data_IF_127244383243
#
_entry.id   IF_127244383243
#
_cell.length_a   1.000
_cell.length_b   1.000
_cell.length_c   1.000
_cell.angle_alpha   90.00
_cell.angle_beta   90.00
_cell.angle_gamma   90.00
#
_symmetry.space_group_name_H-M   'P 1'
#
loop_
_entity.id
_entity.type
_entity.pdbx_description
1 polymer ?
#
# COMPACT_ATOMS: atom_id res chain seq x y z
N UNK A 1 -65.57 -20.67 41.13
CA UNK A 1 -65.12 -19.98 42.31
C UNK A 1 -63.82 -18.99 42.00
N UNK A 2 -64.05 -17.62 41.47
CA UNK A 2 -63.96 -16.42 41.52
C UNK A 2 -61.96 -16.31 41.46
N UNK A 3 -60.97 -15.86 40.15
CA UNK A 3 -61.99 -14.85 39.77
C UNK A 3 -60.93 -14.07 40.05
N UNK A 4 -60.49 -12.79 38.80
CA UNK A 4 -58.72 -11.92 39.20
C UNK A 4 -58.28 -12.12 37.53
N UNK A 5 -58.80 -10.92 37.06
CA UNK A 5 -58.63 -10.12 36.18
C UNK A 5 -57.28 -9.01 36.81
N UNK A 6 -56.19 -8.98 36.12
CA UNK A 6 -55.03 -7.99 36.05
C UNK A 6 -54.74 -7.19 34.71
N UNK A 7 -55.48 -5.86 34.68
CA UNK A 7 -55.04 -5.49 33.52
C UNK A 7 -53.79 -4.80 33.47
N UNK A 8 -53.41 -5.11 32.40
CA UNK A 8 -51.77 -4.01 31.79
C UNK A 8 -52.46 -2.86 31.66
N UNK A 9 -51.99 -1.50 31.69
CA UNK A 9 -51.93 -0.33 31.83
C UNK A 9 -51.10 0.38 30.46
N UNK A 10 -52.38 0.32 29.10
CA UNK A 10 -51.44 1.00 28.47
C UNK A 10 -51.35 2.58 28.02
N UNK A 11 -50.21 2.98 28.24
CA UNK A 11 -49.65 4.26 29.00
C UNK A 11 -50.17 4.90 27.50
N UNK A 12 -51.15 5.29 27.18
CA UNK A 12 -51.74 6.27 26.01
C UNK A 12 -50.59 7.52 26.03
N UNK A 13 -50.00 7.78 24.87
CA UNK A 13 -48.96 8.44 24.83
C UNK A 13 -49.65 10.15 24.37
N UNK A 14 -49.95 11.05 24.75
CA UNK A 14 -50.88 11.93 25.00
C UNK A 14 -50.15 13.21 23.30
N UNK A 15 -50.27 13.02 22.84
CA UNK A 15 -49.35 14.00 21.25
C UNK A 15 -50.79 15.61 21.85
N UNK A 16 -49.36 16.03 22.76
CA UNK A 16 -49.49 17.40 22.93
C UNK A 16 -49.82 18.54 21.73
N UNK A 17 -51.04 18.71 21.80
CA UNK A 17 -51.66 19.62 20.40
C UNK A 17 -51.07 21.08 20.75
N UNK A 18 -49.94 21.86 19.93
CA UNK A 18 -49.71 23.13 20.36
C UNK A 18 -50.78 24.04 20.38
N UNK A 19 -50.20 25.20 21.43
CA UNK A 19 -51.02 25.77 21.42
C UNK A 19 -50.97 26.89 20.46
N UNK A 20 -52.35 27.82 20.08
CA UNK A 20 -51.92 28.32 19.02
C UNK A 20 -51.14 29.95 19.93
N UNK A 21 -49.50 30.14 19.57
CA UNK A 21 -48.96 30.76 19.97
C UNK A 21 -47.60 31.14 20.09
N UNK A 22 -47.25 29.88 19.90
CA UNK A 22 -45.81 29.77 19.70
C UNK A 22 -45.16 30.48 18.15
N UNK A 23 -44.41 31.16 17.82
CA UNK A 23 -43.25 31.45 16.56
C UNK A 23 -43.23 30.02 15.60
N UNK A 24 -43.20 29.73 14.77
CA UNK A 24 -42.75 28.54 14.16
C UNK A 24 -41.21 28.59 14.54
N UNK A 25 -40.77 27.37 14.96
CA UNK A 25 -39.08 27.22 14.70
C UNK A 25 -38.31 27.85 13.60
N UNK A 26 -37.73 28.31 13.83
CA UNK A 26 -36.96 29.44 13.10
C UNK A 26 -36.19 28.19 12.16
N UNK A 27 -36.44 28.91 10.97
CA UNK A 27 -35.58 27.91 10.08
C UNK A 27 -34.27 28.01 10.17
N UNK A 28 -33.57 26.83 9.44
CA UNK A 28 -31.90 27.39 10.12
C UNK A 28 -31.86 28.17 9.00
N UNK A 29 -30.79 28.95 9.67
CA UNK A 29 -29.98 29.94 8.68
C UNK A 29 -29.54 29.52 7.51
N UNK A 30 -30.43 30.17 6.20
CA UNK A 30 -29.72 29.96 4.81
C UNK A 30 -28.28 29.48 4.74
N UNK A 31 -26.88 28.87 5.50
CA UNK A 31 -25.72 28.64 5.23
C UNK A 31 -25.28 26.94 6.05
N UNK A 32 -25.82 27.41 7.05
CA UNK A 32 -25.75 26.34 8.38
C UNK A 32 -25.40 25.39 7.76
N UNK A 33 -26.36 24.23 6.63
CA UNK A 33 -26.05 23.35 6.10
C UNK A 33 -24.89 23.35 5.18
N UNK A 34 -24.58 24.42 4.60
CA UNK A 34 -23.20 24.14 3.96
C UNK A 34 -22.29 24.40 4.60
N UNK A 35 -22.37 25.09 5.68
CA UNK A 35 -21.20 25.35 6.63
C UNK A 35 -20.23 23.90 6.98
N UNK A 36 -21.98 23.28 7.94
CA UNK A 36 -21.59 21.80 8.43
C UNK A 36 -21.60 20.60 7.37
N UNK A 37 -21.90 20.81 6.10
CA UNK A 37 -21.44 19.88 4.85
C UNK A 37 -20.06 20.15 4.64
N UNK A 38 -19.82 21.36 4.37
CA UNK A 38 -18.03 21.47 4.31
C UNK A 38 -17.25 21.27 5.62
N UNK A 39 -17.54 21.44 6.59
CA UNK A 39 -16.80 21.00 7.71
C UNK A 39 -16.56 19.32 8.03
N UNK A 40 -17.32 18.25 7.22
CA UNK A 40 -17.63 17.48 7.24
C UNK A 40 -16.84 16.72 6.34
N UNK A 41 -16.92 17.35 5.00
CA UNK A 41 -15.93 17.03 3.94
C UNK A 41 -14.31 17.09 4.58
N UNK A 42 -14.16 18.21 4.68
CA UNK A 42 -13.18 18.41 5.62
C UNK A 42 -12.34 17.30 6.36
N UNK A 43 -13.24 17.23 7.77
CA UNK A 43 -13.06 16.11 8.37
C UNK A 43 -12.57 14.65 7.73
N UNK A 44 -13.17 14.64 6.88
CA UNK A 44 -13.33 13.09 6.09
C UNK A 44 -11.87 13.35 5.24
N UNK A 45 -12.07 14.51 4.54
CA UNK A 45 -10.49 14.42 4.15
C UNK A 45 -9.09 14.69 4.63
N UNK A 46 -9.52 15.39 5.25
CA UNK A 46 -8.11 15.10 6.57
C UNK A 46 -7.92 13.77 7.28
N UNK A 47 -8.76 12.91 7.67
CA UNK A 47 -8.88 11.71 8.33
C UNK A 47 -8.07 10.71 7.27
N UNK A 48 -8.69 10.47 5.62
CA UNK A 48 -8.17 10.09 4.21
C UNK A 48 -6.39 10.35 4.58
N UNK A 49 -6.48 11.94 4.44
CA UNK A 49 -4.80 12.10 5.03
C UNK A 49 -4.03 11.36 5.68
N UNK A 50 -4.55 11.17 6.88
CA UNK A 50 -3.80 10.92 8.44
C UNK A 50 -3.65 9.51 7.98
N UNK A 51 -4.74 8.78 7.37
CA UNK A 51 -4.94 7.01 7.56
C UNK A 51 -3.91 6.91 6.31
N UNK A 52 -3.83 7.73 5.15
CA UNK A 52 -2.50 7.42 3.98
C UNK A 52 -1.02 7.71 4.38
N UNK A 53 -0.83 8.52 5.28
CA UNK A 53 0.28 9.01 5.81
C UNK A 53 1.21 7.75 6.96
N UNK A 54 0.05 7.36 7.57
CA UNK A 54 0.04 6.21 8.95
C UNK A 54 0.62 5.18 7.82
N UNK A 55 -0.24 4.57 7.06
CA UNK A 55 -0.33 3.77 6.61
C UNK A 55 1.16 3.38 5.43
N UNK A 56 1.48 4.64 4.85
CA UNK A 56 2.89 4.22 4.19
C UNK A 56 4.11 4.69 5.23
N UNK A 57 3.99 5.38 6.02
CA UNK A 57 4.86 5.33 7.08
C UNK A 57 5.05 3.97 7.76
N UNK A 58 3.89 3.36 8.26
CA UNK A 58 4.36 1.62 8.62
C UNK A 58 4.69 0.91 7.88
N UNK A 59 4.47 1.06 6.67
CA UNK A 59 5.81 0.56 5.29
C UNK A 59 6.90 0.69 5.65
N UNK A 60 7.11 1.93 5.89
CA UNK A 60 8.85 2.10 6.40
C UNK A 60 9.07 1.23 7.76
N UNK A 61 8.47 1.54 8.24
CA UNK A 61 8.55 0.59 9.96
C UNK A 61 8.83 -0.85 9.36
N UNK A 62 7.71 -1.30 8.73
CA UNK A 62 7.70 -2.85 8.09
C UNK A 62 9.19 -3.06 7.55
N UNK A 63 9.85 -2.31 7.06
CA UNK A 63 11.36 -2.58 6.18
C UNK A 63 12.33 -2.61 7.42
N UNK A 64 11.99 -1.58 8.17
CA UNK A 64 13.08 -1.56 9.19
C UNK A 64 13.19 -3.09 10.39
N UNK A 65 11.76 -3.25 10.18
CA UNK A 65 11.24 -5.12 11.06
C UNK A 65 12.15 -6.20 10.05
N UNK A 66 11.98 -6.18 9.12
CA UNK A 66 12.89 -7.20 7.98
C UNK A 66 13.81 -6.82 7.84
N UNK A 67 14.51 -5.38 7.93
CA UNK A 67 16.20 -5.65 8.48
C UNK A 67 16.46 -6.02 9.46
N UNK A 68 15.86 -6.06 10.62
CA UNK A 68 16.13 -6.02 11.85
C UNK A 68 16.19 -7.86 11.92
N UNK A 69 15.07 -8.20 11.80
CA UNK A 69 14.74 -10.16 11.51
C UNK A 69 16.17 -11.06 10.32
N UNK A 70 16.59 -9.92 9.45
CA UNK A 70 17.00 -10.40 8.79
C UNK A 70 19.15 -10.25 9.28
N UNK A 71 19.32 -9.33 9.93
CA UNK A 71 20.65 -9.12 10.82
C UNK A 71 20.77 -9.83 12.34
N UNK A 72 19.51 -10.12 12.62
CA UNK A 72 19.92 -10.61 14.40
C UNK A 72 19.58 -12.00 13.88
N UNK A 73 18.98 -12.79 12.74
CA UNK A 73 18.42 -14.30 13.15
C UNK A 73 19.12 -14.70 11.81
N UNK A 74 19.34 -16.26 11.88
CA UNK A 74 19.48 -16.85 10.52
C UNK A 74 18.61 -17.67 9.68
N UNK A 75 18.07 -16.46 8.84
CA UNK A 75 16.52 -16.15 8.32
C UNK A 75 16.98 -15.97 7.03
N UNK A 76 16.28 -16.62 5.93
CA UNK A 76 16.59 -16.21 4.64
C UNK A 76 14.86 -15.10 3.85
N UNK A 77 15.33 -14.26 2.74
CA UNK A 77 14.37 -13.47 2.92
C UNK A 77 13.09 -13.81 2.32
N UNK A 78 12.80 -14.96 1.81
CA UNK A 78 12.03 -16.00 0.94
C UNK A 78 11.38 -16.14 2.37
N UNK A 79 11.51 -16.66 3.71
CA UNK A 79 10.96 -16.80 4.89
C UNK A 79 10.46 -15.97 5.47
N UNK A 80 10.86 -14.45 5.03
CA UNK A 80 10.45 -13.57 5.78
C UNK A 80 9.64 -12.80 5.02
N UNK A 81 9.43 -13.44 3.74
CA UNK A 81 7.93 -12.94 2.37
C UNK A 81 7.00 -14.14 2.37
N UNK A 82 7.49 -14.87 3.19
CA UNK A 82 6.18 -16.18 3.08
C UNK A 82 5.33 -15.77 4.36
N UNK A 83 5.98 -15.61 5.55
CA UNK A 83 5.68 -15.42 7.23
C UNK A 83 4.98 -13.89 6.71
N UNK A 84 5.27 -13.03 6.65
CA UNK A 84 4.42 -11.84 6.88
C UNK A 84 3.57 -11.68 5.95
N UNK A 85 4.09 -12.18 3.77
CA UNK A 85 2.34 -12.78 3.58
C UNK A 85 1.69 -13.49 3.37
N UNK A 86 1.67 -14.52 4.25
CA UNK A 86 0.38 -15.38 4.89
C UNK A 86 -0.10 -15.21 6.19
N UNK A 87 0.79 -14.37 6.81
CA UNK A 87 0.06 -13.64 8.05
C UNK A 87 -0.98 -12.55 7.73
N UNK A 88 -0.01 -11.62 7.14
CA UNK A 88 -1.25 -10.73 6.74
C UNK A 88 -2.08 -10.76 5.92
N UNK A 89 -2.05 -12.08 4.83
CA UNK A 89 -3.03 -12.43 4.35
C UNK A 89 -4.53 -12.81 4.15
N UNK A 90 -3.71 -13.74 5.34
CA UNK A 90 -5.15 -14.42 6.39
C UNK A 90 -5.71 -13.71 7.05
N UNK A 91 -5.49 -12.52 7.71
CA UNK A 91 -5.78 -11.24 8.42
C UNK A 91 -6.95 -10.93 7.42
N UNK A 92 -6.44 -10.36 6.32
CA UNK A 92 -7.13 -9.85 5.34
C UNK A 92 -8.80 -10.85 4.92
N UNK A 93 -8.14 -12.04 4.48
CA UNK A 93 -9.15 -13.27 4.41
C UNK A 93 -10.11 -13.40 5.64
N UNK A 94 -9.78 -13.16 6.62
CA UNK A 94 -10.76 -12.99 8.03
C UNK A 94 -11.96 -11.75 8.12
N UNK A 95 -10.97 -10.57 7.73
CA UNK A 95 -11.96 -9.21 7.72
C UNK A 95 -12.70 -9.76 6.50
N UNK A 96 -12.40 -9.97 5.68
CA UNK A 96 -13.09 -9.92 4.35
C UNK A 96 -14.16 -11.34 3.83
N UNK A 97 -13.92 -12.54 4.89
CA UNK A 97 -15.10 -12.83 5.34
C UNK A 97 -16.35 -12.98 6.13
N UNK A 98 -15.38 -11.98 7.21
CA UNK A 98 -16.68 -11.52 8.29
C UNK A 98 -17.51 -9.88 7.65
N UNK A 99 -16.83 -9.28 6.80
CA UNK A 99 -17.79 -8.32 6.41
C UNK A 99 -18.18 -8.18 5.03
N UNK A 100 -17.48 -9.55 3.69
CA UNK A 100 -18.02 -9.03 2.62
C UNK A 100 -17.86 -10.20 1.97
N UNK A 101 -18.75 -11.34 2.74
CA UNK A 101 -18.65 -13.02 2.56
C UNK A 101 -19.28 -13.57 0.91
N UNK A 102 -20.51 -12.80 0.58
CA UNK A 102 -20.72 -12.89 -0.81
C UNK A 102 -19.67 -12.67 -1.58
N UNK A 103 -19.21 -11.47 -1.60
CA UNK A 103 -18.12 -11.23 -2.60
C UNK A 103 -17.26 -11.61 -2.55
N UNK A 104 -16.44 -12.23 -1.48
CA UNK A 104 -14.97 -13.42 -1.37
C UNK A 104 -15.52 -14.32 -2.06
N UNK A 105 -16.73 -15.22 -2.04
CA UNK A 105 -17.31 -15.83 -2.50
C UNK A 105 -17.92 -15.72 -4.02
N UNK A 106 -18.04 -14.78 -4.55
CA UNK A 106 -17.88 -14.52 -6.47
C UNK A 106 -16.73 -14.67 -6.87
N UNK A 107 -15.95 -13.86 -5.83
CA UNK A 107 -14.53 -13.96 -6.36
C UNK A 107 -14.01 -15.24 -6.66
N UNK A 108 -13.76 -16.01 -5.69
CA UNK A 108 -13.50 -17.27 -5.31
C UNK A 108 -14.21 -18.54 -6.50
N UNK A 109 -15.49 -17.90 -7.31
CA UNK A 109 -15.96 -18.68 -8.17
C UNK A 109 -15.34 -18.77 -9.43
N UNK A 110 -15.05 -17.12 -9.68
CA UNK A 110 -15.03 -16.64 -11.18
C UNK A 110 -13.48 -17.15 -11.27
N UNK A 111 -13.02 -18.56 -12.52
CA UNK A 111 -11.75 -18.62 -12.33
C UNK A 111 -11.04 -17.70 -13.16
N UNK A 112 -11.62 -16.85 -14.19
CA UNK A 112 -10.63 -16.12 -14.84
C UNK A 112 -10.09 -14.90 -13.68
N UNK A 113 -10.99 -14.63 -12.60
CA UNK A 113 -10.53 -13.46 -11.89
C UNK A 113 -9.28 -14.17 -10.83
N UNK A 114 -9.34 -15.26 -10.29
CA UNK A 114 -9.06 -16.54 -9.95
C UNK A 114 -7.34 -16.14 -10.73
N UNK A 115 -7.38 -16.83 -11.66
CA UNK A 115 -5.75 -16.93 -12.31
C UNK A 115 -5.94 -14.99 -13.00
N UNK A 116 -6.26 -14.14 -12.95
CA UNK A 116 -5.40 -12.78 -12.65
C UNK A 116 -5.15 -12.57 -11.29
N UNK A 117 -5.93 -13.00 -10.47
CA UNK A 117 -5.19 -13.01 -9.18
C UNK A 117 -3.76 -13.48 -8.74
N UNK A 118 -3.68 -14.64 -9.52
CA UNK A 118 -2.66 -15.28 -9.74
C UNK A 118 -1.30 -15.12 -9.66
N UNK A 119 -1.95 -14.26 -11.07
CA UNK A 119 -0.71 -13.53 -11.56
C UNK A 119 -0.03 -12.54 -11.12
N UNK A 120 -1.17 -11.52 -10.12
CA UNK A 120 -1.02 -10.64 -9.31
C UNK A 120 -0.38 -10.71 -8.20
N UNK A 121 -0.74 -12.07 -7.24
CA UNK A 121 0.15 -12.30 -6.24
C UNK A 121 1.33 -12.76 -6.17
N UNK A 122 1.67 -13.72 -7.31
CA UNK A 122 2.69 -14.54 -7.38
C UNK A 122 3.37 -13.47 -8.51
N UNK A 123 3.59 -12.89 -9.43
CA UNK A 123 3.89 -12.15 -10.36
C UNK A 123 4.35 -10.45 -9.77
N UNK A 124 3.39 -9.82 -8.84
CA UNK A 124 3.44 -8.69 -8.55
C UNK A 124 3.93 -8.45 -7.21
N UNK A 125 2.79 -8.97 -6.34
CA UNK A 125 2.93 -8.56 -5.12
C UNK A 125 4.26 -9.64 -4.31
N UNK A 126 4.35 -10.91 -4.85
CA UNK A 126 5.27 -11.51 -3.94
C UNK A 126 6.60 -11.19 -4.48
N UNK A 127 7.11 -10.83 -6.30
CA UNK A 127 8.58 -10.30 -6.97
C UNK A 127 8.58 -9.12 -6.16
N UNK A 128 7.63 -8.39 -6.04
CA UNK A 128 8.08 -6.89 -5.18
C UNK A 128 8.71 -7.27 -3.81
N UNK A 129 7.85 -8.03 -3.36
CA UNK A 129 8.50 -8.12 -1.76
C UNK A 129 9.25 -9.16 -1.28
N UNK A 130 9.88 -9.88 -2.22
CA UNK A 130 11.10 -10.60 -2.46
C UNK A 130 11.83 -10.29 -2.61
N UNK A 131 11.84 -9.44 -3.82
CA UNK A 131 13.02 -8.23 -4.10
C UNK A 131 13.63 -7.43 -2.99
N UNK A 132 12.68 -6.77 -2.71
CA UNK A 132 12.72 -5.59 -1.70
C UNK A 132 13.31 -6.37 -0.23
N UNK A 133 13.46 -7.75 0.23
CA UNK A 133 13.80 -8.15 1.35
C UNK A 133 14.99 -8.51 0.88
N UNK A 134 15.55 -8.96 -0.30
CA UNK A 134 16.72 -9.30 -0.45
C UNK A 134 17.72 -8.05 -0.89
N UNK A 135 17.06 -6.85 -1.57
CA UNK A 135 17.91 -5.47 -1.43
C UNK A 135 18.00 -5.54 -0.11
N UNK A 136 17.37 -5.32 1.20
CA UNK A 136 17.61 -5.09 2.70
C UNK A 136 18.12 -5.87 3.06
N UNK A 137 18.44 -7.37 2.25
CA UNK A 137 19.51 -8.14 3.15
C UNK A 137 20.86 -7.78 2.38
N UNK A 138 21.17 -6.95 1.43
CA UNK A 138 22.61 -6.62 1.00
C UNK A 138 22.80 -5.24 0.90
N UNK A 139 21.95 -4.42 1.93
CA UNK A 139 22.16 -3.42 2.20
C UNK A 139 21.55 -2.93 3.36
N UNK A 140 20.57 -2.51 3.05
CA UNK A 140 19.72 -1.72 4.80
C UNK A 140 17.68 -0.87 4.38
N UNK A 141 17.18 -1.06 5.13
CA UNK A 141 15.68 -0.77 4.59
C UNK A 141 15.23 0.92 3.98
N UNK A 142 16.12 1.44 4.65
CA UNK A 142 15.93 2.79 3.89
C UNK A 142 16.87 2.99 2.32
N UNK A 143 17.81 2.61 1.82
CA UNK A 143 18.20 2.27 0.78
C UNK A 143 17.86 1.63 -0.37
N UNK A 144 16.87 0.11 0.62
CA UNK A 144 15.78 -0.91 -0.80
C UNK A 144 14.84 0.51 -1.03
N UNK A 145 14.38 1.24 0.40
CA UNK A 145 13.00 1.83 0.00
C UNK A 145 13.52 3.02 -0.90
N UNK A 146 14.18 3.44 -1.32
CA UNK A 146 14.86 4.75 -1.98
C UNK A 146 15.06 4.34 -3.35
N UNK A 147 15.83 2.99 -3.60
CA UNK A 147 15.45 2.06 -4.62
C UNK A 147 14.71 1.47 -5.46
N UNK A 148 13.58 1.42 -4.62
CA UNK A 148 12.39 1.02 -5.00
C UNK A 148 11.16 1.88 -5.62
N UNK A 149 11.64 3.34 -5.24
CA UNK A 149 11.65 4.63 -5.58
C UNK A 149 11.69 4.57 -7.50
N UNK A 150 12.69 3.96 -8.41
CA UNK A 150 12.64 4.03 -9.50
C UNK A 150 11.51 3.09 -10.26
N UNK A 151 11.00 2.24 -9.27
CA UNK A 151 9.61 2.01 -9.74
C UNK A 151 8.84 3.23 -10.60
N UNK A 152 8.34 3.97 -9.74
CA UNK A 152 7.57 5.43 -10.20
C UNK A 152 8.01 5.77 -11.90
N UNK A 153 9.74 5.62 -11.90
CA UNK A 153 10.22 6.16 -13.62
C UNK A 153 10.20 4.66 -14.23
N UNK A 154 10.04 3.35 -14.07
CA UNK A 154 9.59 2.50 -14.54
C UNK A 154 7.58 2.82 -15.02
N UNK A 155 6.81 3.13 -14.47
CA UNK A 155 5.97 3.71 -14.66
C UNK A 155 5.54 4.45 -15.30
N UNK A 156 6.30 5.40 -15.56
CA UNK A 156 6.16 6.49 -16.66
C UNK A 156 6.55 6.46 -17.94
N UNK A 157 7.75 5.56 -17.63
CA UNK A 157 8.63 4.63 -18.93
C UNK A 157 7.21 4.11 -19.99
N UNK A 158 7.03 3.40 -19.12
CA UNK A 158 5.89 2.01 -19.52
C UNK A 158 4.32 2.58 -20.43
N UNK A 159 4.04 3.93 -19.53
CA UNK A 159 2.63 4.73 -19.80
C UNK A 159 3.18 5.20 -21.09
N UNK A 160 4.49 5.79 -21.06
CA UNK A 160 4.96 6.24 -22.44
C UNK A 160 5.22 5.80 -23.51
N UNK A 161 5.59 4.31 -23.21
CA UNK A 161 5.53 3.58 -24.60
C UNK A 161 4.45 3.01 -24.93
N UNK A 162 3.19 2.65 -24.08
CA UNK A 162 2.26 1.78 -24.01
C UNK A 162 0.92 3.10 -25.30
N UNK A 163 1.09 4.15 -24.21
CA UNK A 163 0.49 5.63 -25.09
C UNK A 163 1.15 5.91 -26.46
N UNK A 164 2.34 5.45 -26.73
CA UNK A 164 2.89 5.61 -28.22
C UNK A 164 2.95 7.69 -27.29
N UNK A 165 3.50 7.86 -26.88
CA UNK A 165 3.64 9.49 -26.20
C UNK A 165 5.06 9.65 -26.04
N UNK A 166 5.87 11.16 -26.10
CA UNK A 166 7.25 11.33 -25.69
C UNK A 166 6.56 11.63 -24.39
N UNK A 167 7.78 11.38 -23.51
CA UNK A 167 7.61 12.07 -22.07
C UNK A 167 8.03 13.11 -22.45
N UNK A 168 6.94 13.87 -21.34
CA UNK A 168 7.21 15.61 -20.82
C UNK A 168 8.24 15.97 -20.43
N UNK A 169 8.65 16.92 -20.49
CA UNK A 169 9.98 17.82 -20.00
C UNK A 169 10.22 17.62 -18.60
N UNK A 170 9.44 17.38 -17.69
CA UNK A 170 8.78 17.27 -16.25
C UNK A 170 9.40 16.13 -15.82
N UNK A 171 8.65 14.87 -16.80
CA UNK A 171 9.16 13.52 -17.17
C UNK A 171 10.69 13.02 -16.95
N UNK A 172 11.35 13.84 -17.77
CA UNK A 172 12.34 13.43 -17.93
C UNK A 172 13.46 14.22 -17.48
N UNK A 173 13.10 15.31 -16.74
CA UNK A 173 14.12 15.77 -15.39
C UNK A 173 13.57 14.58 -14.48
N UNK A 174 12.74 14.03 -13.87
CA UNK A 174 12.45 13.18 -13.10
C UNK A 174 12.72 12.06 -13.44
N UNK A 175 12.56 11.28 -14.22
CA UNK A 175 13.51 9.97 -14.64
C UNK A 175 15.04 10.52 -14.68
N UNK A 176 15.94 11.48 -15.31
CA UNK A 176 17.09 12.43 -15.07
C UNK A 176 17.60 12.18 -13.05
N UNK A 177 16.61 12.60 -12.57
CA UNK A 177 16.72 13.16 -11.00
C UNK A 177 16.82 11.69 -10.08
N UNK A 178 15.85 10.42 -10.93
CA UNK A 178 16.04 8.87 -10.14
C UNK A 178 17.30 8.38 -10.50
N UNK A 179 18.06 8.41 -11.76
CA UNK A 179 18.88 8.13 -12.24
C UNK A 179 20.11 8.42 -11.46
N UNK A 180 20.52 9.87 -11.21
CA UNK A 180 21.29 10.66 -10.74
C UNK A 180 21.45 9.92 -9.14
N UNK A 181 20.33 9.89 -8.36
CA UNK A 181 19.85 9.47 -7.02
C UNK A 181 20.37 8.03 -6.88
N UNK A 182 20.11 7.44 -7.81
CA UNK A 182 20.39 5.81 -7.68
C UNK A 182 21.95 5.74 -7.98
N UNK A 183 22.60 7.26 -8.83
CA UNK A 183 23.91 6.51 -9.19
C UNK A 183 24.80 7.23 -7.75
N UNK A 184 23.99 7.79 -7.24
CA UNK A 184 24.62 9.28 -6.12
C UNK A 184 24.90 7.40 -4.76
N UNK A 185 24.02 7.31 -5.00
CA UNK A 185 23.58 6.38 -3.50
C UNK A 185 24.60 4.97 -3.58
N UNK A 186 24.59 4.54 -5.20
CA UNK A 186 25.16 3.79 -5.55
C UNK A 186 26.63 3.82 -5.29
N UNK A 187 27.44 4.70 -5.37
CA UNK A 187 29.00 5.68 -5.67
C UNK A 187 29.55 5.86 -4.02
N UNK A 188 28.07 6.68 -3.57
CA UNK A 188 28.92 7.55 -2.62
C UNK A 188 29.39 8.86 -3.14
N UNK A 189 29.27 8.67 -4.58
CA UNK A 189 29.64 10.17 -4.95
C UNK A 189 31.03 10.20 -6.00
N UNK A 190 31.33 8.65 -5.45
CA UNK A 190 32.92 8.06 -6.16
C UNK A 190 32.41 7.59 -7.76
N UNK A 191 32.89 8.37 -8.96
CA UNK A 191 32.01 7.37 -9.67
C UNK A 191 33.50 6.22 -10.42
N UNK A 192 34.00 6.05 -9.29
CA UNK A 192 35.44 5.11 -9.48
C UNK A 192 35.35 3.47 -8.70
N UNK A 193 34.46 3.99 -7.82
CA UNK A 193 33.95 3.06 -6.79
C UNK A 193 32.64 2.68 -6.97
N UNK A 194 31.84 1.45 -6.88
CA UNK A 194 30.27 0.70 -6.18
C UNK A 194 30.60 0.87 -4.86
N UNK A 195 30.02 1.77 -4.15
CA UNK A 195 29.85 1.36 -2.84
C UNK A 195 28.61 0.30 -2.18
N UNK A 196 27.82 0.37 -2.97
CA UNK A 196 26.88 -0.86 -2.92
C UNK A 196 27.43 -2.28 -3.33
N UNK A 197 27.17 -3.16 -2.79
CA UNK A 197 27.37 -4.63 -3.06
C UNK A 197 26.45 -4.59 -4.60
N UNK A 198 27.20 -5.26 -6.00
CA UNK A 198 26.67 -5.35 -7.22
C UNK A 198 25.12 -6.33 -7.08
N UNK A 199 25.48 -6.92 -6.27
CA UNK A 199 23.66 -7.67 -5.97
C UNK A 199 22.97 -7.13 -5.55
N UNK A 200 22.88 -6.03 -4.48
CA UNK A 200 22.41 -4.89 -4.10
C UNK A 200 21.61 -4.24 -4.94
N UNK A 201 22.05 -3.37 -5.74
CA UNK A 201 22.00 -2.53 -7.09
C UNK A 201 21.38 -3.42 -7.73
N UNK A 202 21.58 -4.58 -8.62
CA UNK A 202 20.53 -5.23 -9.36
C UNK A 202 19.11 -5.82 -8.60
N UNK A 203 19.34 -6.07 -7.82
CA UNK A 203 17.86 -6.71 -7.32
C UNK A 203 16.97 -5.21 -6.63
N UNK A 204 17.70 -3.77 -6.53
CA UNK A 204 16.85 -2.89 -6.38
C UNK A 204 16.32 -2.64 -7.86
N UNK A 205 17.06 -2.39 -8.61
CA UNK A 205 16.47 -2.16 -10.30
C UNK A 205 14.48 -3.08 -10.29
N UNK A 206 15.52 -4.03 -10.26
CA UNK A 206 14.71 -5.32 -10.21
C UNK A 206 13.32 -5.00 -9.37
N UNK A 207 13.74 -4.77 -8.40
CA UNK A 207 12.29 -4.28 -7.07
C UNK A 207 11.35 -3.23 -8.24
N UNK A 208 12.18 -1.83 -8.23
CA UNK A 208 11.92 -0.93 -9.16
C UNK A 208 10.71 -1.42 -9.96
N UNK A 209 11.17 -2.24 -11.21
CA UNK A 209 10.60 -3.11 -12.24
C UNK A 209 9.46 -3.68 -11.74
N UNK A 210 9.47 -4.62 -10.57
CA UNK A 210 8.31 -5.55 -10.12
C UNK A 210 7.31 -4.51 -9.13
N UNK A 211 7.87 -3.34 -9.09
CA UNK A 211 6.24 -2.36 -8.20
C UNK A 211 5.98 -1.54 -9.21
N UNK A 212 6.37 -1.15 -10.31
CA UNK A 212 5.69 -0.99 -11.95
C UNK A 212 5.02 -1.81 -12.08
N UNK A 213 5.01 -3.76 -11.95
CA UNK A 213 3.85 -4.22 -12.37
C UNK A 213 2.43 -4.29 -11.21
N UNK A 214 3.23 -4.49 -10.34
CA UNK A 214 2.69 -4.17 -9.18
C UNK A 214 1.40 -2.96 -9.04
N UNK A 215 1.91 -1.83 -9.67
CA UNK A 215 1.27 -0.47 -9.79
C UNK A 215 0.32 -0.96 -10.73
N UNK A 216 0.61 -1.31 -11.70
CA UNK A 216 0.05 -1.38 -13.29
C UNK A 216 -0.71 -2.55 -13.31
N UNK A 217 -0.64 -3.14 -13.37
CA UNK A 217 -1.39 -4.81 -13.40
C UNK A 217 -2.91 -4.88 -12.96
N UNK A 218 -2.98 -4.72 -11.40
CA UNK A 218 -4.09 -4.68 -10.65
C UNK A 218 -5.37 -3.76 -10.89
N UNK A 219 -4.93 -2.44 -11.81
CA UNK A 219 -6.16 -1.78 -11.73
C UNK A 219 -7.75 -1.90 -12.15
N UNK A 220 -7.33 -2.76 -13.25
CA UNK A 220 -8.62 -3.28 -13.69
C UNK A 220 -9.33 -4.53 -12.48
N UNK A 221 -8.43 -5.11 -11.83
CA UNK A 221 -8.87 -6.08 -10.72
C UNK A 221 -9.54 -4.85 -9.55
N UNK A 222 -8.86 -4.04 -9.32
CA UNK A 222 -9.28 -2.77 -8.24
C UNK A 222 -10.41 -2.43 -8.09
N UNK A 223 -11.30 -1.98 -9.56
CA UNK A 223 -12.22 -1.35 -9.88
C UNK A 223 -13.13 -2.21 -10.19
N UNK A 224 -12.88 -3.58 -10.57
CA UNK A 224 -13.74 -4.58 -10.31
C UNK A 224 -14.33 -5.21 -8.68
N UNK A 225 -13.39 -5.59 -7.83
CA UNK A 225 -13.44 -6.26 -6.28
C UNK A 225 -12.86 -5.63 -5.40
N UNK A 226 -12.34 -4.35 -5.67
CA UNK A 226 -11.63 -3.38 -4.91
C UNK A 226 -10.54 -3.77 -4.29
N UNK A 227 -9.64 -2.76 -3.84
CA UNK A 227 -8.43 -2.52 -3.52
C UNK A 227 -8.25 -3.45 -2.31
N UNK A 228 -8.94 -3.60 -1.71
CA UNK A 228 -8.42 -4.45 -0.30
C UNK A 228 -8.95 -5.91 -0.60
N UNK A 229 -9.61 -6.48 -1.33
CA UNK A 229 -9.89 -7.90 -1.34
C UNK A 229 -8.96 -8.21 -2.67
N UNK A 230 -8.54 -7.80 -3.46
CA UNK A 230 -7.63 -8.13 -4.06
C UNK A 230 -6.12 -7.95 -3.89
N UNK A 231 -5.85 -7.16 -2.85
CA UNK A 231 -4.67 -7.16 -2.12
C UNK A 231 -4.35 -8.58 -0.87
N UNK A 232 -5.88 -8.14 -0.13
CA UNK A 232 -5.62 -9.83 0.73
C UNK A 232 -5.32 -10.92 -0.07
N UNK A 233 -6.48 -11.65 -1.36
CA UNK A 233 -5.97 -12.88 -1.89
C UNK A 233 -4.84 -12.89 -2.62
N UNK A 234 -4.34 -11.45 -3.42
CA UNK A 234 -2.40 -11.45 -3.69
C UNK A 234 -1.90 -11.96 -2.68
N UNK A 235 -2.13 -10.93 -1.66
CA UNK A 235 -1.01 -11.47 -0.12
C UNK A 235 -1.03 -12.94 -0.25
N UNK A 236 -2.15 -13.69 -0.16
CA UNK A 236 -2.39 -15.04 0.38
C UNK A 236 -1.19 -15.74 -0.84
N UNK A 237 -1.69 -15.02 -1.71
CA UNK A 237 -1.01 -16.41 -3.18
C UNK A 237 0.60 -16.13 -3.43
N UNK A 238 0.99 -15.03 -3.19
CA UNK A 238 2.12 -14.21 -2.95
C UNK A 238 2.89 -15.14 -1.50
N UNK A 239 2.25 -15.29 -0.65
CA UNK A 239 2.73 -15.59 0.65
C UNK A 239 2.75 -17.33 0.44
N UNK A 240 2.05 -18.08 -0.42
CA UNK A 240 2.25 -19.32 -1.02
C UNK A 240 3.42 -19.39 -1.51
N UNK A 241 3.54 -18.36 -2.83
CA UNK A 241 4.84 -18.47 -3.79
C UNK A 241 5.80 -18.42 -2.69
N UNK A 242 6.01 -17.37 -1.98
CA UNK A 242 7.20 -17.22 -1.08
C UNK A 242 7.61 -18.63 -0.46
N UNK A 243 6.58 -19.14 0.29
CA UNK A 243 6.78 -20.15 0.98
C UNK A 243 7.16 -21.81 0.26
N UNK A 244 6.61 -21.41 -1.21
CA UNK A 244 7.11 -22.96 -2.16
C UNK A 244 8.47 -22.32 -2.28
N UNK A 245 9.09 -20.77 -2.95
CA UNK A 245 10.60 -20.57 -2.91
C UNK A 245 10.90 -21.19 -1.97
N UNK A 246 11.10 -20.62 -0.43
CA UNK A 246 11.58 -21.52 0.36
C UNK A 246 11.55 -22.98 0.99
N UNK A 247 10.94 -23.21 0.64
CA UNK A 247 11.03 -24.88 1.14
C UNK A 247 11.79 -25.56 -0.24
N UNK A 248 11.37 -24.96 -1.37
CA UNK A 248 12.53 -25.85 -2.49
C UNK A 248 13.84 -25.35 -2.18
N UNK A 249 14.45 -24.18 -1.68
CA UNK A 249 15.56 -23.86 -1.66
C UNK A 249 16.23 -24.59 -0.42
N UNK A 250 15.44 -24.70 0.86
CA UNK A 250 15.82 -25.60 1.98
C UNK A 250 15.91 -27.31 1.16
N UNK A 251 15.21 -27.88 0.66
CA UNK A 251 15.61 -28.90 -0.02
C UNK A 251 16.80 -29.29 -0.74
N UNK A 252 16.67 -28.25 -2.12
CA UNK A 252 17.77 -28.42 -3.18
C UNK A 252 19.33 -27.71 -2.30
N UNK A 253 19.11 -27.11 -0.72
CA UNK A 253 20.10 -26.44 -0.47
C UNK A 253 20.96 -27.62 0.73
N UNK A 254 19.87 -28.92 0.65
CA UNK A 254 19.96 -30.19 1.60
C UNK A 254 20.50 -29.67 3.46
N UNK A 255 20.03 -28.23 3.64
CA UNK A 255 20.28 -28.00 4.88
C UNK A 255 18.63 -28.64 5.73
N UNK A 256 17.18 -28.95 5.05
CA UNK A 256 16.50 -29.40 5.61
C UNK A 256 15.40 -28.51 5.65
N UNK A 257 14.33 -28.79 6.29
CA UNK A 257 13.04 -28.11 7.08
C UNK A 257 13.62 -27.63 8.39
N UNK A 258 14.60 -27.20 8.46
CA UNK A 258 15.11 -26.32 9.77
C UNK A 258 14.69 -25.22 9.68
N UNK A 259 13.31 -24.68 10.82
CA UNK A 259 13.07 -24.01 11.31
C UNK A 259 13.72 -23.06 12.17
N UNK A 260 13.95 -21.19 11.69
CA UNK A 260 14.85 -20.71 12.47
C UNK A 260 14.58 -21.03 13.66
N UNK A 261 15.32 -20.76 14.83
CA UNK A 261 15.20 -20.45 16.05
C UNK A 261 15.24 -19.06 16.63
N UNK A 262 13.80 -18.29 16.79
CA UNK A 262 13.34 -17.37 16.94
C UNK A 262 13.48 -17.11 18.97
N UNK A 263 13.67 -16.13 19.38
CA UNK A 263 13.38 -15.82 20.68
C UNK A 263 12.33 -14.28 20.60
N UNK A 264 11.52 -13.96 22.12
CA UNK A 264 10.64 -13.88 21.92
C UNK A 264 10.60 -11.92 21.36
N UNK A 265 11.56 -11.54 21.25
CA UNK A 265 11.78 -10.48 19.90
C UNK A 265 11.90 -11.00 19.02
N UNK A 266 12.34 -11.63 18.09
CA UNK A 266 11.97 -12.51 16.85
C UNK A 266 10.47 -12.73 16.76
N UNK A 267 9.26 -13.34 17.43
CA UNK A 267 7.88 -13.66 17.51
C UNK A 267 7.63 -12.09 17.43
N UNK A 268 7.97 -11.34 18.70
CA UNK A 268 7.02 -10.52 18.63
C UNK A 268 7.54 -8.74 17.07
N UNK A 269 8.58 -9.17 16.20
CA UNK A 269 8.89 -8.39 15.50
C UNK A 269 8.29 -9.18 14.11
N UNK A 270 8.17 -10.54 14.34
CA UNK A 270 7.16 -11.39 13.05
C UNK A 270 5.68 -10.70 13.55
N UNK A 271 5.04 -10.48 14.65
CA UNK A 271 3.82 -10.01 15.13
C UNK A 271 3.40 -8.61 14.27
N UNK A 272 4.79 -7.41 14.71
CA UNK A 272 4.56 -6.18 14.35
C UNK A 272 5.30 -6.19 13.49
N UNK A 273 5.61 -6.35 12.12
CA UNK A 273 5.33 -6.64 10.77
C UNK A 273 4.54 -7.52 9.74
N UNK A 274 3.54 -8.50 10.23
CA UNK A 274 2.39 -9.20 9.90
C UNK A 274 1.55 -7.95 10.65
N UNK A 275 0.99 -7.82 11.36
CA UNK A 275 -0.22 -6.97 11.64
C UNK A 275 0.33 -5.62 11.41
N UNK A 276 1.37 -4.84 11.90
CA UNK A 276 1.24 -3.47 11.97
C UNK A 276 1.74 -2.98 10.61
N UNK A 277 2.84 -3.45 10.10
CA UNK A 277 3.92 -3.27 9.15
C UNK A 277 3.05 -3.55 7.77
N UNK A 278 2.26 -4.73 7.61
CA UNK A 278 1.86 -5.02 6.27
C UNK A 278 0.40 -5.47 6.52
N UNK A 279 -0.75 -5.89 7.78
CA UNK A 279 -1.93 -5.65 7.12
C UNK A 279 -2.65 -4.41 7.68
N UNK A 280 -2.29 -3.63 8.66
CA UNK A 280 -2.55 -2.65 9.06
C UNK A 280 -1.67 -1.17 8.09
N UNK A 281 -0.66 -1.49 7.85
CA UNK A 281 -0.47 -0.62 6.89
C UNK A 281 -1.31 -0.33 5.52
N UNK A 282 -1.27 -1.52 5.04
CA UNK A 282 -2.42 -1.79 3.36
C UNK A 282 -3.54 -1.04 3.52
N UNK A 283 -4.19 -1.56 4.67
CA UNK A 283 -5.94 -1.17 5.11
C UNK A 283 -5.49 -0.06 5.42
N UNK A 284 -5.07 1.17 5.78
CA UNK A 284 -4.82 2.67 6.25
C UNK A 284 -4.50 2.79 5.02
N UNK A 285 -3.46 2.47 4.47
CA UNK A 285 -2.79 3.65 2.98
C UNK A 285 -3.92 3.01 2.35
N UNK A 286 -4.74 2.37 1.53
CA UNK A 286 -5.36 1.72 0.61
C UNK A 286 -7.16 2.43 0.80
N UNK A 287 -7.95 2.80 2.12
CA UNK A 287 -8.61 3.96 3.04
C UNK A 287 -8.51 5.08 2.77
N UNK A 288 -7.06 5.87 2.78
CA UNK A 288 -6.62 6.98 2.87
C UNK A 288 -6.98 7.38 1.54
N UNK A 289 -6.54 6.31 1.00
CA UNK A 289 -5.85 6.26 -1.20
C UNK A 289 -7.37 6.36 -1.56
N UNK A 290 -8.57 5.89 -0.85
CA UNK A 290 -9.68 5.64 -1.31
C UNK A 290 -10.67 7.31 -0.80
N UNK A 291 -10.65 7.97 -0.02
CA UNK A 291 -10.77 8.88 0.13
C UNK A 291 -10.33 10.49 -0.28
N UNK A 292 -8.73 10.00 -0.50
CA UNK A 292 -8.15 11.31 -1.46
C UNK A 292 -7.81 11.32 -2.40
N UNK A 293 -8.10 10.40 -3.30
CA UNK A 293 -7.47 9.99 -4.55
C UNK A 293 -6.29 9.10 -4.35
N UNK A 294 -6.03 8.65 -5.80
CA UNK A 294 -4.80 8.07 -6.39
C UNK A 294 -3.44 8.95 -6.26
N UNK A 295 -3.57 10.25 -6.42
CA UNK A 295 -2.65 11.40 -7.50
C UNK A 295 -2.43 11.74 -5.79
N UNK A 296 -2.78 12.14 -4.88
CA UNK A 296 -2.35 12.49 -3.52
C UNK A 296 -2.12 11.25 -2.14
N UNK A 297 -2.62 10.34 -2.64
CA UNK A 297 -2.07 9.34 -2.09
C UNK A 297 -0.88 8.90 -2.64
N UNK A 298 -0.59 8.46 -4.01
CA UNK A 298 1.05 8.74 -4.09
C UNK A 298 2.02 9.62 -3.85
N UNK A 299 1.78 11.01 -3.08
CA UNK A 299 2.01 11.68 -2.68
C UNK A 299 2.55 11.39 -1.17
N UNK A 300 1.53 11.28 -0.82
CA UNK A 300 1.83 10.75 0.87
C UNK A 300 2.35 9.48 0.85
N UNK A 301 2.67 8.15 -0.27
CA UNK A 301 3.15 7.21 -0.33
C UNK A 301 4.50 7.54 0.16
N UNK A 302 5.10 8.74 -0.39
CA UNK A 302 6.71 9.10 -0.16
C UNK A 302 6.78 9.40 1.24
N UNK A 303 6.32 9.76 2.11
CA UNK A 303 6.27 9.08 3.58
C UNK A 303 6.94 8.54 3.48
N UNK A 304 7.00 6.86 3.55
CA UNK A 304 7.35 5.63 3.26
C UNK A 304 9.42 5.72 3.19
N UNK A 305 9.44 6.21 2.38
CA UNK A 305 11.29 5.97 2.43
C UNK A 305 11.93 7.01 3.46
N UNK A 306 11.52 8.15 3.70
CA UNK A 306 11.77 8.57 5.18
C UNK A 306 11.44 8.18 5.88
N UNK A 307 10.80 7.49 6.24
CA UNK A 307 9.92 6.62 8.03
C UNK A 307 11.31 5.67 7.87
N UNK A 308 11.47 4.58 6.68
CA UNK A 308 12.42 3.34 6.50
C UNK A 308 13.62 3.88 6.80
N UNK A 309 14.56 5.21 6.43
CA UNK A 309 15.26 5.58 6.96
C UNK A 309 15.79 5.59 8.46
N UNK A 310 14.48 6.47 8.59
CA UNK A 310 14.55 7.20 10.28
C UNK A 310 14.39 6.06 11.18
N UNK A 311 13.45 4.98 10.87
CA UNK A 311 13.24 3.95 11.65
C UNK A 311 15.05 2.84 11.87
N UNK A 312 15.44 2.76 10.68
CA UNK A 312 16.89 2.12 10.33
C UNK A 312 18.40 3.02 10.98
N UNK A 313 17.76 4.47 10.89
CA UNK A 313 19.18 5.00 11.92
C UNK A 313 18.50 4.74 13.42
N UNK A 314 17.54 4.94 13.49
CA UNK A 314 17.19 5.41 15.03
C UNK A 314 17.20 4.06 16.17
N UNK A 315 16.13 3.37 15.22
CA UNK A 315 16.48 2.09 15.93
C UNK A 315 17.25 1.00 15.93
N UNK A 316 17.84 0.82 14.49
CA UNK A 316 18.90 -0.52 13.91
C UNK A 316 20.23 0.29 14.15
N UNK A 317 20.61 1.61 13.97
CA UNK A 317 22.25 2.12 14.19
C UNK A 317 22.55 2.65 12.61
N UNK A 318 21.79 2.60 11.71
CA UNK A 318 22.39 1.98 10.51
C UNK A 318 22.63 3.76 9.89
N UNK A 319 24.40 3.65 9.63
CA UNK A 319 24.39 5.08 9.38
C UNK A 319 24.82 5.37 8.03
N UNK A 320 24.07 6.61 7.72
CA UNK A 320 24.02 7.11 6.39
C UNK A 320 25.00 8.31 6.41
N UNK A 321 25.62 7.88 4.89
CA UNK A 321 26.35 9.11 4.66
C UNK A 321 25.90 10.49 3.68
N UNK A 322 26.18 11.86 3.61
CA UNK A 322 25.98 12.51 3.13
C UNK A 322 25.54 12.42 1.46
N UNK A 323 25.64 11.44 0.87
CA UNK A 323 25.66 11.64 -0.04
C UNK A 323 24.24 10.05 -0.40
N UNK A 324 23.93 9.62 0.82
CA UNK A 324 23.07 8.77 0.72
C UNK A 324 21.65 9.71 1.09
N UNK A 325 22.08 10.53 1.66
CA UNK A 325 20.77 11.99 1.94
C UNK A 325 20.85 12.97 1.17
N UNK A 326 21.44 13.01 -0.01
CA UNK A 326 21.53 13.51 -0.97
C UNK A 326 20.95 12.87 -2.25
N UNK A 327 20.70 11.40 -2.21
CA UNK A 327 20.17 11.45 -3.17
C UNK A 327 18.67 10.20 -2.43
N UNK A 328 18.32 10.20 -1.26
CA UNK A 328 17.13 10.23 -0.45
C UNK A 328 16.39 11.61 -0.79
N UNK A 329 16.44 12.96 -0.54
CA UNK A 329 16.04 14.15 -0.86
C UNK A 329 16.16 14.08 -2.51
N UNK A 330 16.87 13.67 -3.23
CA UNK A 330 16.41 13.86 -4.45
C UNK A 330 15.89 13.05 -5.18
N UNK A 331 15.46 11.81 -4.73
CA UNK A 331 14.44 10.88 -4.91
C UNK A 331 12.66 11.33 -4.71
N UNK A 332 12.94 11.76 -3.56
CA UNK A 332 11.78 12.06 -2.62
C UNK A 332 11.05 13.68 -3.19
N UNK A 333 12.11 14.44 -3.97
CA UNK A 333 12.08 15.24 -4.84
C UNK A 333 11.33 14.92 -6.23
N UNK A 334 11.76 14.09 -6.83
CA UNK A 334 11.54 13.34 -8.11
C UNK A 334 10.26 12.87 -8.00
N UNK A 335 9.48 12.30 -6.72
CA UNK A 335 8.43 11.47 -6.64
C UNK A 335 7.24 12.71 -6.75
N UNK A 336 7.45 14.13 -5.86
CA UNK A 336 6.69 15.35 -5.99
C UNK A 336 6.42 15.98 -7.78
N UNK A 337 7.95 15.85 -8.20
CA UNK A 337 7.46 16.73 -9.39
C UNK A 337 7.26 15.62 -10.67
N UNK A 338 6.94 14.49 -10.49
CA UNK A 338 6.51 13.50 -11.26
C UNK A 338 4.72 12.90 -11.31
N UNK A 339 4.64 13.52 -9.91
CA UNK A 339 2.99 12.89 -9.16
C UNK A 339 2.21 14.59 -8.84
N UNK A 340 2.90 15.26 -9.21
CA UNK A 340 2.33 16.38 -8.78
C UNK A 340 1.44 17.27 -9.62
N UNK A 341 1.29 16.19 -10.63
CA UNK A 341 0.39 17.14 -11.76
C UNK A 341 -1.48 17.10 -11.49
N UNK A 342 -2.00 17.96 -11.76
CA UNK A 342 -3.84 18.30 -12.16
C UNK A 342 -4.15 16.64 -12.39
N UNK A 343 -5.13 16.08 -12.06
CA UNK A 343 -5.85 15.20 -13.45
C UNK A 343 -6.04 15.70 -14.72
N UNK A 344 -5.67 15.54 -15.62
CA UNK A 344 -6.40 16.13 -17.01
C UNK A 344 -7.63 15.68 -16.73
N UNK A 345 -9.12 16.26 -17.17
CA UNK A 345 -9.91 15.38 -17.13
C UNK A 345 -10.29 14.54 -18.24
N UNK A 346 -10.36 13.35 -17.99
CA UNK A 346 -10.21 12.08 -19.42
C UNK A 346 -11.46 12.92 -19.80
N UNK A 347 -10.66 12.97 -21.38
CA UNK A 347 -11.73 13.60 -22.81
C UNK A 347 -12.57 12.59 -22.26
N UNK A 348 -14.00 13.19 -22.27
CA UNK A 348 -15.05 12.33 -22.58
C UNK A 348 -15.05 11.32 -23.59
N UNK A 349 -15.50 10.30 -23.77
CA UNK A 349 -15.41 9.61 -24.83
C UNK A 349 -16.73 10.00 -25.60
N UNK A 350 -16.70 10.33 -27.14
CA UNK A 350 -17.81 11.09 -27.76
C UNK A 350 -18.62 10.18 -27.33
N UNK A 351 -20.39 10.33 -26.81
CA UNK A 351 -21.45 9.92 -27.07
C UNK A 351 -21.43 9.67 -28.21
N UNK A 352 -21.66 8.18 -28.44
CA UNK A 352 -22.37 7.99 -29.87
C UNK A 352 -23.55 8.27 -29.95
N UNK A 353 -23.86 8.74 -31.06
CA UNK A 353 -25.13 9.91 -31.76
C UNK A 353 -26.22 8.70 -31.23
N UNK A 354 -27.19 9.63 -31.18
CA UNK A 354 -28.43 8.49 -30.92
C UNK A 354 -28.82 8.78 -33.09
N UNK A 355 -28.75 7.72 -32.95
CA UNK A 355 -29.18 6.95 -34.61
C UNK A 355 -30.56 6.95 -33.99
N UNK A 356 -31.37 8.43 -33.66
CA UNK A 356 -33.12 7.62 -34.42
C UNK A 356 -33.24 7.20 -35.98
N UNK A 357 -33.62 6.33 -36.24
CA UNK A 357 -34.43 5.93 -37.65
C UNK A 357 -35.90 7.17 -37.93
N UNK A 358 -35.48 7.43 -39.01
CA UNK A 358 -36.63 8.19 -39.75
C UNK A 358 -37.40 7.11 -40.06
#
# INVERSE_FOLDING_TARGET
MSGGMGGGSAAEEEVAVPTAGSPPPEAPAPGAGIAAGEAFFRRRFWRGIVCALVGAGLWGFSGACAQFLLSNYDITPPFVTAVRMLGAGILFLVVLAARQRERLAAMLRDRRTLGRLAVFGAGGLYLCQITYAIVIDYTNAGTATVLQCTGIAFVMLFTCIVGRALPRAKELVGLGAALFATWLIATQGDPSALSLPLPGLVWGIANGLSVAFYIMYPKRLFAEWGSFAVTGIGMLVGGVAAALVWLAGGVAGGAGLALPTLDAAGFLVFGLIIVVGTFAAFALYLHGVSIVGSVKGSLLGAIEPVSATAFSALWLGTAFSGADWAGFVLMIAMIFLVTGEKPQPQAEAPCEGDSSPT
#
